data_IF_809531425218
#
_entry.id   IF_809531425218
#
_cell.length_a   1.000
_cell.length_b   1.000
_cell.length_c   1.000
_cell.angle_alpha   90.00
_cell.angle_beta   90.00
_cell.angle_gamma   90.00
#
_symmetry.space_group_name_H-M   'P 1'
#
loop_
_entity.id
_entity.type
_entity.pdbx_description
1 polymer ?
#
# COMPACT_ATOMS: atom_id res chain seq x y z
N UNK A 1 33.42 30.99 28.59
CA UNK A 1 33.45 30.41 27.26
C UNK A 1 31.95 29.45 27.30
N UNK A 2 31.39 29.76 26.61
CA UNK A 2 30.19 28.89 26.10
C UNK A 2 30.77 27.73 24.80
N UNK A 3 31.13 26.92 25.11
CA UNK A 3 31.64 25.88 23.46
C UNK A 3 30.56 25.43 23.06
N UNK A 4 29.75 26.16 22.00
CA UNK A 4 28.39 25.53 21.30
C UNK A 4 28.89 24.52 20.74
N UNK A 5 28.73 23.46 21.30
CA UNK A 5 28.79 21.91 20.59
C UNK A 5 27.75 22.02 19.46
N UNK A 6 28.56 21.11 18.46
CA UNK A 6 27.68 21.29 16.90
C UNK A 6 26.36 20.38 17.58
N UNK A 7 25.01 21.21 17.12
CA UNK A 7 23.94 19.99 17.22
C UNK A 7 23.53 20.04 15.67
N UNK A 8 23.86 18.66 15.02
CA UNK A 8 23.46 17.92 13.92
C UNK A 8 21.87 18.15 13.99
N UNK A 9 21.52 18.64 12.14
CA UNK A 9 20.18 19.00 12.46
C UNK A 9 19.91 18.27 10.94
N UNK A 10 19.45 16.71 10.90
CA UNK A 10 18.79 16.36 9.42
C UNK A 10 17.86 16.96 9.27
N UNK A 11 17.76 16.83 7.85
CA UNK A 11 16.45 17.45 7.36
C UNK A 11 16.49 17.06 5.87
N UNK A 12 15.06 16.94 5.76
CA UNK A 12 14.56 16.22 4.07
C UNK A 12 13.75 16.91 2.96
N UNK A 13 14.05 16.92 2.05
CA UNK A 13 13.44 17.30 0.77
C UNK A 13 12.25 16.23 0.79
N UNK A 14 11.08 16.00 1.10
CA UNK A 14 9.88 15.06 0.24
C UNK A 14 8.99 15.88 -1.35
N UNK A 15 9.39 17.14 -1.76
CA UNK A 15 9.13 17.75 -2.63
C UNK A 15 10.23 17.90 -3.57
N UNK A 16 9.82 18.31 -5.09
CA UNK A 16 10.75 18.90 -6.03
C UNK A 16 10.88 20.42 -6.03
N UNK A 17 12.22 20.89 -6.50
CA UNK A 17 11.55 22.27 -6.20
C UNK A 17 12.99 23.14 -6.67
N UNK A 18 13.31 24.65 -7.68
CA UNK A 18 13.94 25.31 -7.54
C UNK A 18 14.47 26.25 -6.40
N UNK A 19 15.80 26.61 -5.67
CA UNK A 19 15.93 27.92 -5.45
C UNK A 19 15.00 27.42 -3.71
N UNK A 20 15.74 26.68 -3.38
CA UNK A 20 14.92 26.36 -1.96
C UNK A 20 16.33 26.00 -0.71
N UNK A 21 15.63 27.11 -0.01
CA UNK A 21 17.05 27.94 1.27
C UNK A 21 16.82 27.51 2.21
N UNK A 22 17.92 26.72 2.64
CA UNK A 22 17.63 26.63 4.27
C UNK A 22 18.66 27.49 4.94
N UNK A 23 18.39 28.30 5.85
CA UNK A 23 18.67 29.44 6.75
C UNK A 23 18.93 29.02 7.75
N UNK A 24 19.86 29.32 8.19
CA UNK A 24 19.79 28.87 9.97
C UNK A 24 20.50 29.91 10.58
N UNK A 25 20.01 30.32 11.82
CA UNK A 25 20.52 31.63 12.87
C UNK A 25 21.05 30.87 14.07
N UNK A 26 22.11 31.75 14.35
CA UNK A 26 22.92 31.56 15.64
C UNK A 26 23.18 33.10 16.56
N UNK A 27 22.57 33.10 18.22
CA UNK A 27 23.02 34.30 18.92
C UNK A 27 23.91 34.26 19.67
N UNK A 28 25.14 35.11 18.87
CA UNK A 28 26.63 35.25 19.94
C UNK A 28 26.71 36.56 20.89
N UNK A 29 26.93 36.37 21.94
CA UNK A 29 26.98 38.03 22.71
C UNK A 29 25.91 38.95 22.28
N UNK A 30 24.15 38.63 21.96
CA UNK A 30 23.29 39.35 22.01
C UNK A 30 23.41 39.77 20.52
N UNK A 31 23.98 39.13 19.63
CA UNK A 31 24.55 39.48 17.95
C UNK A 31 24.05 38.28 17.49
N UNK A 32 22.64 38.40 16.48
CA UNK A 32 22.66 37.51 15.17
C UNK A 32 23.40 37.24 14.26
N UNK A 33 23.66 36.22 13.46
CA UNK A 33 24.71 35.24 12.61
C UNK A 33 23.99 34.62 11.77
N UNK A 34 23.30 34.89 10.27
CA UNK A 34 22.56 34.23 9.63
C UNK A 34 23.77 33.49 9.12
N UNK A 35 23.30 31.92 8.39
CA UNK A 35 24.21 31.61 6.83
C UNK A 35 23.02 31.04 6.21
N UNK A 36 23.06 30.94 4.81
CA UNK A 36 21.99 30.76 3.85
C UNK A 36 22.63 29.64 3.02
N UNK A 37 21.77 28.08 2.51
CA UNK A 37 22.19 27.64 1.41
C UNK A 37 20.86 27.55 0.59
N UNK A 38 21.85 27.32 -0.83
CA UNK A 38 20.22 27.30 -1.75
C UNK A 38 20.55 25.79 -2.46
N UNK A 39 19.43 25.18 -2.27
CA UNK A 39 19.33 23.88 -3.41
C UNK A 39 18.24 23.37 -4.02
N UNK A 40 18.49 22.99 -5.28
CA UNK A 40 17.93 22.37 -6.50
C UNK A 40 17.53 21.29 -6.20
N UNK A 41 16.20 20.87 -5.61
CA UNK A 41 15.89 19.30 -5.10
C UNK A 41 14.63 19.17 -6.19
N UNK A 42 15.21 17.73 -7.57
CA UNK A 42 15.01 17.37 -8.46
C UNK A 42 13.54 15.76 -7.85
N UNK A 43 12.74 15.41 -8.22
CA UNK A 43 12.29 14.40 -7.58
C UNK A 43 11.96 13.59 -9.29
N UNK A 44 12.05 12.52 -8.65
CA UNK A 44 11.63 11.48 -10.06
C UNK A 44 10.41 11.69 -10.57
N UNK A 45 9.90 11.48 -11.65
CA UNK A 45 8.59 11.61 -12.47
C UNK A 45 8.40 9.65 -12.34
N UNK A 46 6.62 9.19 -12.12
CA UNK A 46 6.74 8.13 -12.14
C UNK A 46 5.02 8.48 -13.33
N UNK A 47 4.52 7.12 -13.94
CA UNK A 47 3.89 6.91 -14.56
C UNK A 47 3.37 5.22 -14.14
N UNK A 48 1.78 4.80 -13.67
CA UNK A 48 2.00 3.78 -13.29
C UNK A 48 0.63 3.06 -14.56
N UNK A 49 0.83 2.01 -15.14
CA UNK A 49 0.19 0.92 -15.54
C UNK A 49 -0.53 0.15 -14.59
N UNK A 50 -1.60 0.43 -14.82
CA UNK A 50 -3.21 -1.02 -14.07
C UNK A 50 -3.72 -1.83 -14.61
N UNK A 51 -3.97 -3.01 -13.60
CA UNK A 51 -4.42 -3.86 -14.87
C UNK A 51 -5.58 -4.76 -13.07
N UNK A 52 -6.90 -4.83 -13.24
CA UNK A 52 -7.34 -5.29 -12.81
C UNK A 52 -8.31 -6.84 -13.29
N UNK A 53 -8.36 -7.94 -12.78
CA UNK A 53 -9.43 -9.02 -13.21
C UNK A 53 -10.31 -9.14 -12.25
N UNK A 54 -11.37 -9.81 -12.89
CA UNK A 54 -12.55 -9.80 -12.36
C UNK A 54 -12.62 -10.86 -10.42
N UNK A 55 -13.81 -10.62 -9.96
CA UNK A 55 -13.79 -11.33 -8.47
C UNK A 55 -14.69 -12.33 -8.99
N UNK A 56 -14.64 -13.37 -8.16
CA UNK A 56 -14.82 -14.95 -8.79
C UNK A 56 -14.70 -15.38 -7.35
N UNK A 57 -16.09 -16.59 -7.61
CA UNK A 57 -16.40 -17.68 -6.36
C UNK A 57 -15.59 -18.96 -7.60
N UNK A 58 -14.80 -19.80 -7.10
CA UNK A 58 -14.33 -21.04 -7.58
C UNK A 58 -13.60 -21.91 -7.00
N UNK A 59 -13.40 -22.98 -7.30
CA UNK A 59 -12.98 -24.09 -6.71
C UNK A 59 -11.34 -24.51 -7.10
N UNK A 60 -10.27 -23.46 -7.27
CA UNK A 60 -9.40 -24.16 -8.13
C UNK A 60 -8.22 -24.03 -7.59
N UNK A 61 -7.85 -24.64 -6.54
CA UNK A 61 -6.41 -24.12 -6.08
C UNK A 61 -5.53 -22.95 -5.58
N UNK A 62 -6.30 -22.09 -4.98
CA UNK A 62 -6.17 -20.69 -5.09
C UNK A 62 -4.46 -20.51 -4.10
N UNK A 63 -3.71 -20.03 -5.48
CA UNK A 63 -1.98 -19.71 -5.04
C UNK A 63 -1.58 -21.42 -4.40
N UNK A 64 -2.25 -22.45 -4.72
CA UNK A 64 -1.44 -23.77 -4.37
C UNK A 64 -2.77 -23.83 -2.59
N UNK A 65 -3.39 -23.62 -2.42
CA UNK A 65 -3.99 -23.87 -0.66
C UNK A 65 -5.30 -24.54 -1.89
N UNK A 66 -6.09 -25.72 -1.14
CA UNK A 66 -7.37 -26.44 -1.75
C UNK A 66 -8.21 -25.63 -1.42
N UNK A 67 -9.36 -25.67 -1.90
CA UNK A 67 -10.51 -25.14 -1.22
C UNK A 67 -11.84 -23.92 -2.27
N UNK A 68 -12.62 -23.89 -1.76
CA UNK A 68 -13.08 -22.76 -2.78
C UNK A 68 -12.94 -21.25 -2.03
N UNK A 69 -12.98 -20.27 -3.11
CA UNK A 69 -12.40 -19.39 -2.51
C UNK A 69 -13.40 -17.89 -3.10
N UNK A 70 -13.50 -17.09 -2.28
CA UNK A 70 -14.18 -15.69 -2.94
C UNK A 70 -12.94 -14.73 -3.09
N UNK A 71 -12.38 -14.23 -4.32
CA UNK A 71 -10.65 -13.54 -4.65
C UNK A 71 -10.75 -12.96 -5.88
N UNK A 72 -10.38 -11.82 -5.48
CA UNK A 72 -9.66 -10.95 -7.03
C UNK A 72 -8.66 -11.56 -7.47
N UNK A 73 -9.22 -12.03 -9.01
CA UNK A 73 -8.05 -12.77 -9.52
C UNK A 73 -8.18 -13.73 -10.55
N UNK A 74 -7.32 -14.46 -10.93
CA UNK A 74 -7.75 -15.77 -11.51
C UNK A 74 -6.68 -16.96 -10.35
N UNK A 75 -7.89 -18.19 -10.72
CA UNK A 75 -7.16 -19.57 -9.80
C UNK A 75 -6.16 -20.29 -10.89
N UNK A 76 -6.13 -21.34 -10.69
CA UNK A 76 -5.26 -22.09 -11.69
C UNK A 76 -5.93 -22.37 -13.21
N UNK A 77 -5.84 -22.85 -13.95
CA UNK A 77 -4.54 -22.73 -14.37
C UNK A 77 -3.60 -21.49 -14.73
N UNK A 78 -4.51 -20.39 -14.77
CA UNK A 78 -4.41 -18.83 -15.17
C UNK A 78 -4.11 -18.61 -13.85
N UNK A 79 -3.01 -18.36 -13.19
CA UNK A 79 -2.53 -17.71 -11.54
C UNK A 79 -2.46 -16.26 -11.82
N UNK A 80 -3.54 -15.27 -12.27
CA UNK A 80 -3.39 -13.74 -12.73
C UNK A 80 -3.81 -13.19 -11.32
N UNK A 81 -3.10 -12.40 -11.01
CA UNK A 81 -2.91 -11.44 -9.69
C UNK A 81 -4.30 -10.39 -10.09
N UNK A 82 -4.61 -10.39 -9.01
CA UNK A 82 -6.02 -9.75 -8.90
C UNK A 82 -5.85 -8.17 -9.31
N UNK A 83 -4.60 -7.45 -8.85
CA UNK A 83 -4.40 -6.73 -9.62
C UNK A 83 -2.79 -6.44 -9.96
N UNK A 84 -2.36 -5.65 -10.69
CA UNK A 84 -1.11 -5.67 -11.37
C UNK A 84 -0.76 -3.99 -11.75
N UNK A 85 0.47 -3.12 -11.25
CA UNK A 85 0.69 -2.14 -11.55
C UNK A 85 2.14 -2.73 -11.72
N UNK A 86 2.53 -1.62 -12.89
CA UNK A 86 3.61 -1.16 -13.46
C UNK A 86 4.13 0.48 -13.80
N UNK A 87 5.18 0.94 -13.14
CA UNK A 87 5.42 1.60 -13.23
C UNK A 87 6.99 1.78 -14.49
N UNK A 88 6.49 3.19 -15.23
CA UNK A 88 7.42 3.98 -16.14
C UNK A 88 7.83 4.68 -15.24
N UNK A 89 9.21 4.99 -14.82
CA UNK A 89 9.95 6.28 -14.29
C UNK A 89 10.91 6.60 -15.23
N UNK A 90 11.12 8.00 -14.59
CA UNK A 90 12.32 8.86 -15.03
C UNK A 90 12.95 9.52 -14.19
N UNK A 91 14.25 8.92 -13.40
CA UNK A 91 14.89 9.39 -12.68
C UNK A 91 16.32 10.49 -13.34
N UNK A 92 15.69 11.87 -12.63
CA UNK A 92 16.79 13.02 -12.93
C UNK A 92 18.38 12.71 -13.32
N UNK A 93 18.73 12.90 -14.17
CA UNK A 93 20.47 12.62 -14.80
C UNK A 93 21.04 13.15 -13.53
N UNK A 94 22.08 11.80 -14.27
CA UNK A 94 23.32 12.16 -12.66
C UNK A 94 22.66 11.25 -11.67
N UNK A 95 21.57 11.45 -11.25
CA UNK A 95 21.15 10.24 -10.34
C UNK A 95 20.49 8.73 -10.61
N UNK A 96 20.51 7.95 -9.08
CA UNK A 96 20.63 6.68 -9.54
C UNK A 96 19.57 6.77 -8.14
N UNK A 97 18.75 5.34 -8.08
CA UNK A 97 17.99 5.44 -6.37
C UNK A 97 17.57 3.18 -6.67
N UNK A 98 16.69 3.11 -6.27
CA UNK A 98 15.73 2.33 -6.07
C UNK A 98 14.14 2.82 -5.59
N UNK A 99 13.59 1.98 -5.85
CA UNK A 99 11.95 1.89 -6.24
C UNK A 99 11.29 0.61 -5.19
N UNK A 100 10.22 1.07 -4.41
CA UNK A 100 9.53 0.51 -3.15
C UNK A 100 7.91 0.25 -3.32
N UNK A 101 7.45 -0.05 -3.53
CA UNK A 101 6.08 -0.30 -2.99
C UNK A 101 5.43 -0.94 -1.64
N UNK A 102 4.73 0.02 -0.96
CA UNK A 102 4.18 0.06 0.46
C UNK A 102 2.55 0.18 0.37
N UNK A 103 1.90 -1.21 1.40
CA UNK A 103 0.89 -1.35 0.69
C UNK A 103 0.11 -1.09 2.25
N UNK A 104 -0.63 -0.22 2.97
CA UNK A 104 -2.09 0.15 3.72
C UNK A 104 -3.34 -0.61 3.39
N UNK A 105 -3.99 -1.54 4.39
CA UNK A 105 -4.95 -2.21 3.95
C UNK A 105 -6.17 -1.61 5.21
N UNK A 106 -7.43 -1.35 4.65
CA UNK A 106 -8.54 -1.46 5.63
C UNK A 106 -9.12 -2.67 5.03
N UNK A 107 -9.41 -3.70 6.04
CA UNK A 107 -10.12 -4.73 5.72
C UNK A 107 -11.49 -5.00 6.33
N UNK A 108 -12.22 -5.71 5.95
CA UNK A 108 -13.83 -5.47 6.39
C UNK A 108 -14.41 -6.93 5.80
N UNK A 109 -14.29 -8.23 6.40
CA UNK A 109 -14.74 -9.08 6.06
C UNK A 109 -16.25 -9.64 7.10
N UNK A 110 -16.99 -10.03 6.62
CA UNK A 110 -18.29 -11.03 7.43
C UNK A 110 -17.82 -12.29 7.16
N UNK A 111 -19.01 -12.79 8.01
CA UNK A 111 -19.38 -14.37 7.53
C UNK A 111 -20.45 -14.90 8.15
N UNK A 112 -21.24 -15.97 8.05
CA UNK A 112 -22.15 -16.44 7.81
C UNK A 112 -22.16 -17.91 8.76
N UNK A 113 -23.02 -17.96 10.02
CA UNK A 113 -22.52 -19.89 10.51
C UNK A 113 -24.22 -20.75 9.78
N UNK A 114 -23.79 -21.64 9.70
CA UNK A 114 -25.04 -22.56 9.43
C UNK A 114 -26.13 -22.21 10.76
N UNK A 115 -25.76 -21.97 11.66
CA UNK A 115 -26.49 -21.43 12.71
C UNK A 115 -27.63 -19.98 12.95
N UNK A 116 -26.95 -19.29 11.50
CA UNK A 116 -27.96 -17.96 11.25
C UNK A 116 -26.98 -17.06 12.33
N UNK A 117 -25.73 -17.21 13.01
CA UNK A 117 -24.61 -15.96 13.83
C UNK A 117 -23.73 -15.07 12.50
N UNK A 118 -23.49 -13.91 12.82
CA UNK A 118 -22.74 -13.49 12.12
C UNK A 118 -21.29 -13.02 12.78
N UNK A 119 -19.95 -13.94 12.41
CA UNK A 119 -18.98 -13.41 12.80
C UNK A 119 -18.07 -11.77 11.82
N UNK A 120 -17.11 -11.17 12.13
CA UNK A 120 -16.81 -9.87 11.67
C UNK A 120 -15.38 -10.15 11.68
N UNK A 121 -14.47 -9.57 10.74
CA UNK A 121 -13.51 -9.35 10.75
C UNK A 121 -12.82 -7.75 10.71
N UNK A 122 -12.14 -7.07 11.35
CA UNK A 122 -11.87 -5.87 11.19
C UNK A 122 -10.62 -5.42 11.26
N UNK A 123 -9.30 -4.67 9.92
CA UNK A 123 -8.38 -4.51 10.05
C UNK A 123 -8.24 -3.69 9.50
N UNK A 124 -7.26 -2.67 10.44
CA UNK A 124 -6.30 -1.27 9.08
C UNK A 124 -4.77 -1.30 9.78
N UNK A 125 -3.91 -1.57 8.76
CA UNK A 125 -2.61 -1.30 8.98
C UNK A 125 -1.69 -1.89 7.88
N UNK A 126 -0.39 -1.63 8.00
CA UNK A 126 0.43 -2.49 6.99
C UNK A 126 -0.14 -3.65 6.58
N UNK A 127 -0.32 -4.06 5.07
CA UNK A 127 -0.36 -5.24 4.70
C UNK A 127 1.01 -5.90 4.31
N UNK A 128 0.92 -7.20 5.32
CA UNK A 128 1.93 -8.19 5.22
C UNK A 128 3.55 -7.69 5.40
N UNK A 129 4.75 -6.80 5.09
CA UNK A 129 5.66 -6.52 5.44
C UNK A 129 5.98 -5.53 5.00
N UNK A 130 7.16 -4.70 4.86
CA UNK A 130 7.66 -3.52 4.91
C UNK A 130 9.13 -3.73 4.40
N UNK A 131 9.01 -3.15 3.24
CA UNK A 131 8.50 -2.77 2.07
C UNK A 131 7.55 -3.76 2.10
N UNK A 132 6.42 -3.84 0.78
CA UNK A 132 5.31 -4.76 0.60
C UNK A 132 5.76 -5.17 -0.89
N UNK A 133 6.48 -4.63 -1.70
CA UNK A 133 7.39 -5.05 -3.11
C UNK A 133 8.30 -4.27 -2.93
N UNK A 134 9.69 -4.80 -3.33
CA UNK A 134 10.75 -3.90 -4.29
C UNK A 134 10.61 -3.56 -5.82
N UNK A 135 11.23 -2.84 -6.48
CA UNK A 135 11.36 -2.40 -7.65
C UNK A 135 10.24 -1.37 -7.81
N UNK A 136 9.83 -1.83 -9.47
CA UNK A 136 8.81 -1.18 -10.20
C UNK A 136 7.72 -1.90 -10.42
N UNK A 137 7.83 -3.19 -10.26
CA UNK A 137 6.27 -4.38 -10.35
C UNK A 137 6.06 -4.65 -9.55
N UNK A 138 4.04 -4.22 -9.14
CA UNK A 138 3.49 -4.69 -7.77
C UNK A 138 2.39 -5.91 -8.59
N UNK A 139 2.50 -6.77 -7.33
CA UNK A 139 0.76 -7.47 -7.75
C UNK A 139 0.71 -8.36 -6.52
N UNK A 140 -0.65 -8.28 -6.26
CA UNK A 140 -1.49 -8.46 -5.04
C UNK A 140 -2.88 -9.53 -5.42
N UNK A 141 -3.97 -10.14 -4.76
CA UNK A 141 -4.54 -11.13 -5.05
C UNK A 141 -5.40 -11.63 -3.73
N UNK A 142 -5.65 -10.71 -2.91
CA UNK A 142 -6.72 -10.91 -1.99
C UNK A 142 -7.60 -11.99 -2.12
N UNK A 143 -7.74 -12.71 -1.40
CA UNK A 143 -9.21 -13.74 -1.26
C UNK A 143 -9.44 -14.40 0.37
N UNK A 144 -10.36 -15.34 0.24
CA UNK A 144 -10.45 -15.70 1.23
C UNK A 144 -11.20 -17.22 1.13
N UNK A 145 -10.76 -17.95 1.91
CA UNK A 145 -11.60 -19.35 1.70
C UNK A 145 -12.72 -19.40 2.23
N UNK A 146 -13.95 -20.22 1.40
CA UNK A 146 -15.00 -20.00 1.93
C UNK A 146 -15.32 -21.55 2.78
N UNK A 147 -15.24 -21.28 4.01
CA UNK A 147 -15.20 -23.12 4.83
C UNK A 147 -16.78 -24.03 4.82
N UNK A 148 -16.99 -24.49 4.87
CA UNK A 148 -18.37 -25.82 4.58
C UNK A 148 -19.12 -25.09 6.01
N UNK A 149 -18.81 -24.37 6.94
CA UNK A 149 -19.33 -24.57 8.47
C UNK A 149 -20.23 -23.08 7.63
N UNK A 150 -20.38 -22.38 7.10
CA UNK A 150 -20.51 -21.08 6.78
C UNK A 150 -21.45 -20.99 5.70
N UNK A 151 -22.65 -19.96 5.59
CA UNK A 151 -23.61 -20.04 4.70
C UNK A 151 -23.58 -18.63 3.74
N UNK A 152 -22.80 -17.77 4.18
CA UNK A 152 -22.99 -16.65 3.65
C UNK A 152 -21.23 -15.76 3.83
N UNK A 153 -20.49 -15.46 3.13
CA UNK A 153 -19.16 -14.65 3.25
C UNK A 153 -19.19 -13.20 2.44
N UNK A 154 -18.70 -11.45 3.40
CA UNK A 154 -18.73 -10.76 2.43
C UNK A 154 -17.44 -10.08 2.59
N UNK A 155 -16.48 -9.50 1.98
CA UNK A 155 -15.53 -8.86 1.90
C UNK A 155 -15.96 -7.07 1.09
N UNK A 156 -15.34 -6.54 1.92
CA UNK A 156 -15.27 -5.13 1.90
C UNK A 156 -13.84 -4.49 2.00
N UNK A 157 -12.53 -4.58 0.96
CA UNK A 157 -11.17 -3.91 1.48
C UNK A 157 -10.73 -3.16 0.79
N UNK A 158 -10.22 -2.01 1.24
CA UNK A 158 -9.39 -0.84 0.61
C UNK A 158 -8.20 -0.62 0.96
N UNK A 159 -7.20 -0.90 0.05
CA UNK A 159 -5.94 -0.31 -0.22
C UNK A 159 -5.69 0.78 -1.35
N UNK A 160 -4.40 1.38 0.20
CA UNK A 160 -3.36 2.59 -0.35
C UNK A 160 -1.68 1.95 -0.86
N UNK A 161 -1.70 1.82 -1.76
CA UNK A 161 -0.40 1.33 -2.49
C UNK A 161 0.17 3.05 -2.63
N UNK A 162 1.63 2.62 -2.11
CA UNK A 162 2.19 3.67 -2.26
C UNK A 162 3.79 3.03 -2.84
N UNK A 163 3.76 4.39 -4.06
CA UNK A 163 5.36 3.94 -4.51
C UNK A 163 6.24 4.85 -4.64
N UNK A 164 7.02 4.12 -3.81
CA UNK A 164 8.31 5.03 -3.04
C UNK A 164 9.41 5.00 -3.98
N UNK A 165 10.29 5.98 -3.80
CA UNK A 165 11.87 6.39 -4.67
C UNK A 165 12.98 6.84 -3.28
N UNK A 166 13.98 5.60 -3.35
CA UNK A 166 15.28 6.35 -2.86
C UNK A 166 16.39 6.75 -3.44
N UNK A 167 17.33 7.63 -3.32
CA UNK A 167 18.28 8.32 -3.93
C UNK A 167 19.14 7.56 -3.54
N UNK A 168 20.09 7.16 -4.51
CA UNK A 168 21.30 6.22 -3.87
C UNK A 168 22.02 7.37 -3.32
N UNK A 169 22.78 7.32 -2.26
CA UNK A 169 24.22 8.44 -1.55
C UNK A 169 23.66 7.74 0.21
N UNK A 170 24.08 8.10 0.78
CA UNK A 170 24.29 8.08 2.55
C UNK A 170 23.16 9.03 3.02
N UNK A 171 22.65 8.23 4.03
CA UNK A 171 21.63 9.24 4.33
C UNK A 171 20.02 9.39 3.90
N UNK A 172 20.17 8.67 2.79
CA UNK A 172 19.02 9.05 1.81
C UNK A 172 17.89 8.15 2.16
N UNK A 173 16.40 8.54 2.49
CA UNK A 173 15.36 7.75 2.68
C UNK A 173 13.96 8.09 1.38
N UNK A 174 13.26 6.64 1.21
CA UNK A 174 12.57 6.39 0.56
C UNK A 174 11.24 7.92 1.18
N UNK A 175 11.02 8.21 -0.27
CA UNK A 175 9.99 9.46 -0.62
C UNK A 175 8.73 8.69 -1.31
N UNK A 176 7.63 9.11 -1.10
CA UNK A 176 6.45 9.04 -1.77
C UNK A 176 6.97 9.99 -3.24
N UNK A 177 6.23 9.09 -4.25
CA UNK A 177 5.74 9.80 -5.54
C UNK A 177 4.70 9.61 -6.28
N UNK A 178 3.82 8.15 -5.70
CA UNK A 178 2.61 8.00 -6.16
C UNK A 178 1.83 7.38 -5.04
N UNK A 179 0.60 7.48 -5.12
CA UNK A 179 -0.19 6.95 -4.15
C UNK A 179 -1.60 5.99 -4.81
N UNK A 180 -1.91 5.04 -5.29
CA UNK A 180 -2.85 4.52 -6.08
C UNK A 180 -3.63 3.30 -4.67
N UNK A 181 -5.28 4.08 -4.47
CA UNK A 181 -6.10 3.99 -4.45
C UNK A 181 -6.85 2.83 -4.88
N UNK A 182 -7.40 1.22 -4.28
CA UNK A 182 -8.35 0.39 -5.03
C UNK A 182 -8.76 0.04 -3.85
N UNK A 183 -9.52 -1.09 -4.47
CA UNK A 183 -10.28 -1.76 -3.47
C UNK A 183 -10.87 -2.95 -4.14
N UNK A 184 -11.93 -3.92 -3.36
CA UNK A 184 -12.78 -4.76 -4.10
C UNK A 184 -13.59 -5.42 -2.54
N UNK A 185 -14.70 -5.52 -3.18
CA UNK A 185 -15.90 -6.13 -2.23
C UNK A 185 -16.83 -7.50 -3.49
N UNK A 186 -16.69 -8.26 -2.25
CA UNK A 186 -17.05 -9.33 -3.11
C UNK A 186 -18.64 -9.85 -1.53
N UNK A 187 -19.47 -10.70 -2.29
CA UNK A 187 -20.53 -11.15 -1.40
C UNK A 187 -20.38 -12.92 -1.78
N UNK A 188 -20.34 -14.37 -1.57
CA UNK A 188 -20.45 -15.96 -1.64
C UNK A 188 -21.74 -15.69 -0.84
N UNK A 189 -22.67 -16.71 -1.32
CA UNK A 189 -23.50 -17.05 -0.98
C UNK A 189 -23.63 -18.81 -0.87
N UNK A 190 -23.94 -19.54 -0.15
CA UNK A 190 -23.51 -21.24 -0.36
C UNK A 190 -25.56 -21.56 0.17
N UNK A 191 -25.95 -22.06 -1.30
CA UNK A 191 -27.21 -22.50 -1.70
C UNK A 191 -26.83 -24.15 -2.17
N UNK A 192 -27.40 -25.25 -1.67
CA UNK A 192 -27.48 -26.81 -1.98
C UNK A 192 -25.84 -27.20 -1.91
N UNK A 193 -24.77 -26.87 -0.89
CA UNK A 193 -23.37 -27.20 -0.71
C UNK A 193 -22.58 -26.55 -1.77
N UNK A 194 -23.11 -25.62 -2.72
CA UNK A 194 -22.57 -24.54 -3.31
C UNK A 194 -22.42 -23.46 -3.40
N UNK A 195 -21.57 -22.95 -3.22
CA UNK A 195 -20.68 -21.75 -3.22
C UNK A 195 -20.91 -20.41 -4.90
N UNK A 196 -21.80 -19.45 -4.58
CA UNK A 196 -21.46 -18.43 -5.80
C UNK A 196 -21.23 -17.12 -5.59
N UNK A 197 -21.04 -16.60 -6.25
CA UNK A 197 -21.10 -15.11 -6.04
C UNK A 197 -22.41 -14.64 -6.18
N UNK A 198 -22.77 -13.76 -5.35
CA UNK A 198 -24.31 -13.26 -5.02
C UNK A 198 -24.24 -11.59 -5.71
N UNK A 199 -22.98 -10.77 -5.09
CA UNK A 199 -22.67 -9.83 -5.58
C UNK A 199 -20.96 -9.41 -5.43
N UNK A 200 -20.35 -8.44 -6.51
CA UNK A 200 -19.21 -8.14 -6.71
C UNK A 200 -19.06 -6.86 -6.78
N UNK A 201 -18.00 -5.70 -6.58
CA UNK A 201 -17.59 -4.30 -7.27
C UNK A 201 -16.16 -4.04 -6.72
N UNK A 202 -15.48 -3.65 -7.87
CA UNK A 202 -14.14 -3.33 -7.82
C UNK A 202 -14.22 -1.09 -7.85
N UNK A 203 -13.18 -0.92 -6.98
CA UNK A 203 -13.07 0.61 -6.82
C UNK A 203 -11.65 0.97 -7.20
N UNK A 204 -11.60 1.69 -8.25
CA UNK A 204 -10.17 2.04 -8.50
C UNK A 204 -9.57 0.97 -10.04
N UNK A 205 -8.19 0.77 -9.92
CA UNK A 205 -7.32 1.60 -9.26
C UNK A 205 -7.19 3.35 -9.48
N UNK A 206 -7.37 3.93 -8.53
CA UNK A 206 -7.06 5.47 -9.07
C UNK A 206 -5.65 6.40 -8.77
N UNK A 207 -4.62 6.44 -9.26
CA UNK A 207 -3.34 7.19 -9.42
C UNK A 207 -3.32 8.95 -9.20
N UNK A 208 -2.68 8.83 -8.04
CA UNK A 208 -2.30 10.89 -7.75
C UNK A 208 -1.04 10.73 -7.35
N UNK A 209 -0.02 12.15 -7.57
CA UNK A 209 1.10 12.47 -7.17
C UNK A 209 0.93 12.94 -5.60
N UNK A 210 1.43 12.30 -4.87
CA UNK A 210 1.54 12.21 -3.18
C UNK A 210 3.01 12.54 -2.99
N UNK A 211 3.07 13.33 -1.60
CA UNK A 211 4.42 13.66 -1.05
C UNK A 211 3.66 12.88 0.63
N UNK A 212 2.44 12.68 0.69
CA UNK A 212 2.40 12.01 1.91
C UNK A 212 3.11 10.72 2.04
N UNK A 213 3.82 10.57 3.30
CA UNK A 213 4.50 9.25 3.61
C UNK A 213 2.74 8.31 4.03
N UNK A 214 3.03 6.89 4.15
CA UNK A 214 2.18 5.58 4.59
C UNK A 214 2.44 5.96 6.15
N UNK A 215 1.51 5.57 6.38
CA UNK A 215 1.37 5.45 8.29
C UNK A 215 0.39 4.53 8.75
N UNK A 216 1.52 3.99 9.50
CA UNK A 216 0.74 2.33 10.17
C UNK A 216 1.27 2.51 11.70
N UNK A 217 0.47 2.07 13.18
CA UNK A 217 0.67 1.82 14.10
C UNK A 217 0.87 0.24 14.14
N UNK A 218 0.64 -0.87 13.32
CA UNK A 218 0.79 -2.11 13.33
C UNK A 218 0.74 -2.85 11.80
N UNK A 219 0.75 -3.88 11.73
CA UNK A 219 0.78 -4.58 10.97
C UNK A 219 -1.11 -4.71 10.49
N UNK A 220 -1.92 -4.86 9.59
CA UNK A 220 -2.94 -5.71 9.74
C UNK A 220 -3.06 -7.16 9.89
N UNK A 221 -3.67 -7.09 11.24
CA UNK A 221 -3.95 -8.48 11.82
C UNK A 221 -5.01 -8.46 12.21
N UNK A 222 -6.41 -9.64 11.96
CA UNK A 222 -7.34 -9.49 12.86
C UNK A 222 -7.84 -11.16 13.16
N UNK A 223 -8.63 -10.97 13.85
CA UNK A 223 -9.45 -11.99 14.62
C UNK A 223 -10.81 -11.75 14.52
N UNK A 224 -11.42 -13.13 13.92
CA UNK A 224 -12.65 -12.77 13.79
C UNK A 224 -13.88 -13.16 15.00
N UNK A 225 -14.47 -12.46 15.12
CA UNK A 225 -15.60 -12.31 16.50
C UNK A 225 -16.80 -12.30 16.15
N UNK A 226 -17.67 -12.86 17.02
CA UNK A 226 -19.05 -12.51 17.01
C UNK A 226 -19.64 -11.24 17.04
N UNK A 227 -20.25 -11.06 15.97
CA UNK A 227 -20.84 -9.47 15.90
C UNK A 227 -22.18 -9.28 16.37
#
# INVERSE_FOLDING_TARGET
MTILTNSNIDYYWVDGGTGRDVEYAITVDGNELKGKATFNVKIPTATIEKVTQAITVDTNNYFEIPGTFLHLGGAKPKKLPGVQFQATTTVPTGYTGEFQWVQIIQALARRKGSNGKWEKLAENGLDESYPYLTGVSYQDSPGVLLEDIYSEYTNNDSMQSYFMFKPSGPNSIFIPIKLVTWGWSGTATKSSSTWSLSASSISGPTETSTTTFPTWTSKAEGTWVEE
#
